data_IF_401081788548
#
_entry.id   IF_401081788548
#
_cell.length_a   1.000
_cell.length_b   1.000
_cell.length_c   1.000
_cell.angle_alpha   90.00
_cell.angle_beta   90.00
_cell.angle_gamma   90.00
#
_symmetry.space_group_name_H-M   'P 1'
#
loop_
_entity.id
_entity.type
_entity.pdbx_description
1 polymer ?
#
# COMPACT_ATOMS: atom_id res chain seq x y z
N UNK A 1 -54.43 -17.16 -32.50
CA UNK A 1 -53.44 -15.86 -32.33
C UNK A 1 -52.22 -17.04 -31.62
N UNK A 2 -51.04 -16.65 -32.50
CA UNK A 2 -49.90 -17.21 -32.13
C UNK A 2 -48.91 -16.42 -31.17
N UNK A 3 -48.62 -16.45 -30.34
CA UNK A 3 -47.62 -15.61 -29.32
C UNK A 3 -46.47 -16.22 -29.67
N UNK A 4 -45.65 -15.55 -30.22
CA UNK A 4 -43.46 -16.01 -30.19
C UNK A 4 -43.24 -15.41 -29.02
N UNK A 5 -42.38 -15.82 -28.50
CA UNK A 5 -41.85 -15.13 -27.78
C UNK A 5 -40.17 -15.49 -27.84
N UNK A 6 -39.47 -13.85 -28.37
CA UNK A 6 -38.35 -13.57 -28.36
C UNK A 6 -37.19 -14.43 -27.55
N UNK A 7 -36.29 -15.73 -27.59
CA UNK A 7 -35.51 -16.03 -26.41
C UNK A 7 -34.78 -14.99 -26.52
N UNK A 8 -34.94 -14.01 -25.65
CA UNK A 8 -33.61 -13.55 -24.85
C UNK A 8 -32.23 -13.71 -24.73
N UNK A 9 -31.33 -13.90 -25.24
CA UNK A 9 -30.32 -15.06 -24.52
C UNK A 9 -29.56 -13.62 -24.00
N UNK A 10 -29.60 -13.85 -22.64
CA UNK A 10 -28.85 -13.19 -21.43
C UNK A 10 -27.55 -14.00 -21.72
N UNK A 11 -26.79 -12.76 -22.19
CA UNK A 11 -25.08 -12.96 -22.04
C UNK A 11 -24.81 -12.52 -20.75
N UNK A 12 -24.46 -13.58 -19.78
CA UNK A 12 -23.63 -12.95 -18.68
C UNK A 12 -22.41 -12.93 -18.56
N UNK A 13 -21.58 -11.75 -18.75
CA UNK A 13 -20.37 -11.53 -18.59
C UNK A 13 -20.01 -11.61 -17.33
N UNK A 14 -19.54 -12.77 -16.76
CA UNK A 14 -18.60 -12.82 -15.77
C UNK A 14 -17.52 -12.29 -15.74
N UNK A 15 -16.97 -10.46 -15.81
CA UNK A 15 -15.84 -10.41 -15.27
C UNK A 15 -15.64 -10.49 -13.75
N UNK A 16 -14.74 -11.21 -13.90
CA UNK A 16 -13.82 -11.88 -12.56
C UNK A 16 -12.67 -10.78 -13.09
N UNK A 17 -13.46 -9.36 -12.04
CA UNK A 17 -12.17 -9.06 -11.26
C UNK A 17 -11.09 -9.45 -10.23
N UNK A 18 -10.24 -10.28 -10.86
CA UNK A 18 -9.41 -10.67 -9.77
C UNK A 18 -8.68 -9.73 -9.02
N UNK A 19 -8.47 -10.32 -7.78
CA UNK A 19 -7.91 -9.46 -6.65
C UNK A 19 -6.60 -8.82 -7.83
N UNK A 20 -6.34 -7.89 -7.76
CA UNK A 20 -5.01 -7.62 -8.15
C UNK A 20 -4.20 -7.45 -7.03
N UNK A 21 -3.68 -8.76 -6.24
CA UNK A 21 -3.02 -8.94 -4.91
C UNK A 21 -1.80 -8.33 -6.01
N UNK A 22 -0.42 -7.00 -6.10
CA UNK A 22 0.97 -7.00 -6.72
C UNK A 22 1.25 -8.41 -5.74
N UNK A 23 2.59 -9.02 -6.70
CA UNK A 23 3.32 -9.72 -6.03
C UNK A 23 4.01 -9.56 -5.00
N UNK A 24 3.30 -10.03 -3.86
CA UNK A 24 3.83 -9.05 -2.15
C UNK A 24 4.87 -9.76 -2.02
N UNK A 25 5.46 -11.24 -2.52
CA UNK A 25 6.69 -12.00 -2.39
C UNK A 25 7.71 -11.38 -2.41
N UNK A 26 8.29 -10.46 -3.72
CA UNK A 26 9.58 -10.18 -3.83
C UNK A 26 9.23 -8.66 -3.47
N UNK A 27 8.62 -7.93 -2.86
CA UNK A 27 8.88 -7.10 -1.79
C UNK A 27 9.63 -7.34 -0.62
N UNK A 28 9.06 -8.07 -0.22
CA UNK A 28 9.40 -8.49 1.49
C UNK A 28 11.10 -8.98 1.37
N UNK A 29 11.81 -9.16 0.95
CA UNK A 29 13.29 -9.83 1.11
C UNK A 29 14.08 -8.00 1.18
N UNK A 30 14.04 -7.07 0.44
CA UNK A 30 14.59 -5.74 0.52
C UNK A 30 14.13 -5.03 1.95
N UNK A 31 13.21 -5.61 2.60
CA UNK A 31 12.83 -4.54 4.24
C UNK A 31 12.04 -3.36 3.62
N UNK A 32 10.95 -2.97 4.68
CA UNK A 32 9.57 -2.20 4.38
C UNK A 32 10.55 -0.52 3.43
N UNK A 33 11.02 -0.48 4.44
CA UNK A 33 12.52 0.99 4.36
C UNK A 33 12.87 0.86 2.65
N UNK A 34 12.99 -0.30 1.75
CA UNK A 34 13.37 -0.19 0.67
C UNK A 34 12.37 0.15 -0.21
N UNK A 35 11.12 -0.41 -0.24
CA UNK A 35 9.57 -0.33 -0.43
C UNK A 35 9.46 1.48 -0.86
N UNK A 36 9.50 1.94 0.57
CA UNK A 36 9.17 3.37 1.11
C UNK A 36 10.32 4.22 0.11
N UNK A 37 11.52 3.52 0.07
CA UNK A 37 12.50 4.39 -0.95
C UNK A 37 12.23 4.51 -2.69
N UNK A 38 11.57 3.45 -2.94
CA UNK A 38 11.08 3.14 -4.35
C UNK A 38 9.71 4.32 -4.64
N UNK A 39 8.93 4.14 -3.59
CA UNK A 39 8.01 4.84 -3.82
C UNK A 39 8.33 6.46 -4.30
N UNK A 40 9.49 6.91 -3.64
CA UNK A 40 9.81 8.07 -4.04
C UNK A 40 11.03 8.78 -3.31
N UNK A 41 11.33 10.39 -3.50
CA UNK A 41 12.00 10.97 -2.74
C UNK A 41 11.10 11.31 -1.26
N UNK A 42 10.18 11.91 -1.35
CA UNK A 42 9.12 12.77 -0.70
C UNK A 42 8.88 11.19 0.59
N UNK A 43 8.26 10.17 -0.05
CA UNK A 43 8.34 9.10 1.40
C UNK A 43 9.57 8.78 1.93
N UNK A 44 10.76 9.00 1.32
CA UNK A 44 12.09 8.63 2.07
C UNK A 44 12.36 9.34 3.10
N UNK A 45 12.26 10.71 2.56
CA UNK A 45 11.94 11.77 3.41
C UNK A 45 11.19 11.85 4.68
N UNK A 46 10.50 11.78 4.84
CA UNK A 46 10.14 11.37 5.69
C UNK A 46 9.93 9.74 6.29
N UNK A 47 10.59 8.80 5.79
CA UNK A 47 10.81 7.82 6.67
C UNK A 47 11.75 8.38 8.23
N UNK A 48 12.81 9.05 6.80
CA UNK A 48 13.79 9.20 7.42
C UNK A 48 13.80 10.41 9.07
N UNK A 49 12.70 11.75 8.84
CA UNK A 49 12.33 12.25 9.82
C UNK A 49 11.76 11.84 10.16
N UNK A 50 11.17 10.57 9.94
CA UNK A 50 9.82 9.80 11.61
C UNK A 50 10.93 8.94 11.97
N UNK A 51 12.04 8.79 11.81
CA UNK A 51 13.03 7.87 12.63
C UNK A 51 13.59 8.10 13.26
N UNK A 52 13.76 10.10 13.05
CA UNK A 52 14.25 10.80 13.85
C UNK A 52 13.43 11.05 15.13
N UNK A 53 12.22 11.26 14.46
CA UNK A 53 11.33 11.43 16.10
C UNK A 53 10.82 10.49 16.81
N UNK A 54 10.92 8.86 16.08
CA UNK A 54 10.63 8.07 17.11
C UNK A 54 11.63 7.70 17.90
N UNK A 55 12.84 7.71 17.57
CA UNK A 55 13.80 7.68 18.29
C UNK A 55 14.63 5.94 18.21
N UNK A 56 13.51 5.24 17.65
CA UNK A 56 13.91 3.83 17.43
C UNK A 56 14.61 3.54 15.61
N UNK A 57 14.92 2.30 15.09
CA UNK A 57 15.44 1.81 14.51
C UNK A 57 13.94 0.85 13.85
N UNK A 58 13.61 1.76 12.42
CA UNK A 58 12.24 0.83 11.65
C UNK A 58 12.61 -0.73 11.61
N UNK A 59 13.74 -0.36 11.29
CA UNK A 59 14.27 -1.19 10.03
C UNK A 59 14.84 -2.57 11.03
N UNK A 60 14.95 -2.48 12.19
CA UNK A 60 15.44 -4.14 13.01
C UNK A 60 14.20 -4.00 14.08
N UNK A 61 13.50 -2.94 14.37
CA UNK A 61 12.71 -2.88 15.73
C UNK A 61 11.05 -2.95 14.68
N UNK A 62 10.39 -4.00 15.04
CA UNK A 62 9.09 -4.18 14.55
C UNK A 62 8.22 -3.39 15.18
N UNK A 63 8.14 -3.20 17.12
CA UNK A 63 7.60 -2.34 17.73
C UNK A 63 7.52 -0.97 17.56
N UNK A 64 9.03 -0.68 17.33
CA UNK A 64 8.96 1.08 16.49
C UNK A 64 8.40 0.51 15.35
N UNK A 65 8.37 0.23 13.86
CA UNK A 65 8.17 0.09 13.11
C UNK A 65 6.56 0.51 12.76
N UNK A 66 5.86 -0.58 13.59
CA UNK A 66 4.41 -0.51 13.61
C UNK A 66 3.87 0.27 14.76
N UNK A 67 4.55 0.60 15.93
CA UNK A 67 4.32 1.80 16.41
C UNK A 67 4.62 3.45 16.97
N UNK A 68 5.41 3.83 16.91
CA UNK A 68 5.68 5.37 17.13
C UNK A 68 6.10 5.78 15.46
N UNK A 69 6.62 5.31 14.61
CA UNK A 69 7.21 5.39 13.90
C UNK A 69 6.31 5.03 12.43
N UNK A 70 5.34 4.36 12.40
CA UNK A 70 4.31 4.25 11.63
C UNK A 70 3.21 5.55 11.66
N UNK A 71 3.03 5.75 13.06
CA UNK A 71 2.46 6.98 12.90
C UNK A 71 3.16 8.65 12.48
N UNK A 72 4.34 8.84 12.46
CA UNK A 72 5.33 9.87 12.08
C UNK A 72 5.02 9.77 10.54
N UNK A 73 5.50 8.60 9.73
CA UNK A 73 6.00 8.62 8.77
C UNK A 73 4.63 8.97 7.70
N UNK A 74 3.30 8.19 8.53
CA UNK A 74 2.25 8.52 7.85
C UNK A 74 1.80 9.60 7.82
N UNK A 75 1.39 9.91 8.51
CA UNK A 75 1.53 11.59 8.91
C UNK A 75 2.22 12.68 7.95
N UNK A 76 3.51 12.24 7.91
CA UNK A 76 4.24 13.14 7.10
C UNK A 76 4.38 12.36 5.88
N UNK A 77 3.78 11.82 5.28
CA UNK A 77 3.44 11.52 3.76
C UNK A 77 2.12 12.26 3.24
N UNK A 78 1.11 11.96 4.45
CA UNK A 78 -0.33 12.83 4.07
C UNK A 78 -0.03 14.24 3.53
N UNK A 79 1.03 14.84 4.85
CA UNK A 79 1.12 16.17 4.60
C UNK A 79 1.79 16.24 3.38
N UNK A 80 2.91 16.40 3.48
CA UNK A 80 4.12 16.40 2.25
C UNK A 80 3.94 15.73 1.09
N UNK A 81 3.70 14.65 0.88
CA UNK A 81 3.64 13.96 -0.66
C UNK A 81 2.92 13.87 -1.60
N UNK A 82 2.81 13.70 -2.36
CA UNK A 82 1.76 13.80 -3.47
C UNK A 82 0.78 11.87 -3.20
N UNK A 83 -0.67 12.30 -3.36
CA UNK A 83 -1.40 11.07 -3.19
C UNK A 83 -0.89 9.77 -3.69
N UNK A 84 -0.49 10.06 -4.41
CA UNK A 84 0.31 8.76 -5.42
C UNK A 84 1.79 8.05 -5.05
N UNK A 85 2.35 8.85 -3.73
CA UNK A 85 3.56 8.52 -3.28
C UNK A 85 2.98 8.42 -1.86
N UNK A 86 2.06 9.11 -1.40
CA UNK A 86 1.38 8.15 -0.28
C UNK A 86 1.03 6.87 -0.06
N UNK A 87 0.18 7.05 -1.25
CA UNK A 87 -0.34 5.49 -1.49
C UNK A 87 0.16 4.63 -1.68
N UNK A 88 1.51 4.87 -2.36
CA UNK A 88 2.42 3.99 -2.41
C UNK A 88 3.06 3.17 -0.91
N UNK A 89 3.78 4.80 -0.24
CA UNK A 89 4.58 4.46 1.32
C UNK A 89 3.18 3.52 2.35
N UNK A 90 2.14 3.93 1.76
CA UNK A 90 1.19 2.92 2.66
C UNK A 90 0.88 1.48 2.44
N UNK A 91 0.63 1.37 1.29
CA UNK A 91 1.06 -0.35 0.65
C UNK A 91 1.89 -1.12 1.08
N UNK A 92 3.58 -0.54 1.21
CA UNK A 92 4.41 -1.09 2.07
C UNK A 92 4.62 -1.22 3.39
N UNK A 93 3.56 -0.10 4.29
CA UNK A 93 3.75 -0.19 5.58
C UNK A 93 2.66 -0.64 6.25
N UNK A 94 1.55 -1.05 5.86
CA UNK A 94 0.56 -1.56 6.01
C UNK A 94 0.65 -3.04 6.05
N UNK A 95 1.37 -4.55 5.03
CA UNK A 95 1.61 -5.23 5.14
C UNK A 95 2.32 -5.76 6.17
N UNK A 96 3.70 -5.13 6.85
CA UNK A 96 4.13 -5.18 7.96
C UNK A 96 3.37 -5.64 9.49
N UNK A 97 2.55 -4.74 9.40
CA UNK A 97 1.81 -4.27 10.47
C UNK A 97 0.24 -4.78 10.45
N UNK A 98 0.23 -5.57 9.99
CA UNK A 98 -1.28 -6.52 10.38
C UNK A 98 -1.04 -7.74 10.97
#
# INVERSE_FOLDING_TARGET
MRIEIPIVCLAATSVIASPMSPPLSRRQDAGVGAGVASAGACPMNCWNEAAVVAGCDPNTDDDCLCGPFFGAVTSCTAGACSIGENLAALDFLSGPCE
#
